data_IF_570332051114
#
_entry.id   IF_570332051114
#
_cell.length_a   1.000
_cell.length_b   1.000
_cell.length_c   1.000
_cell.angle_alpha   90.00
_cell.angle_beta   90.00
_cell.angle_gamma   90.00
#
_symmetry.space_group_name_H-M   'P 1'
#
loop_
_entity.id
_entity.type
_entity.pdbx_description
1 polymer ?
#
# COMPACT_ATOMS: atom_id res chain seq x y z
N UNK A 1 65.90 -24.99 14.61
CA UNK A 1 66.43 -24.10 16.39
C UNK A 1 65.13 -24.42 17.25
N UNK A 2 65.00 -25.20 17.73
CA UNK A 2 64.46 -25.87 19.02
C UNK A 2 64.12 -25.22 20.25
N UNK A 3 62.72 -24.97 20.53
CA UNK A 3 62.60 -24.48 21.95
C UNK A 3 61.25 -25.44 22.04
N UNK A 4 60.81 -26.83 22.61
CA UNK A 4 61.00 -26.74 23.99
C UNK A 4 59.85 -26.20 24.72
N UNK A 5 58.40 -26.73 25.56
CA UNK A 5 58.64 -28.00 25.86
C UNK A 5 57.24 -28.26 27.31
N UNK A 6 56.76 -29.44 27.31
CA UNK A 6 55.41 -29.43 28.23
C UNK A 6 54.58 -28.80 28.39
N UNK A 7 53.60 -29.59 28.25
CA UNK A 7 52.18 -30.48 28.89
C UNK A 7 51.57 -30.34 30.13
N UNK A 8 50.58 -30.61 30.22
CA UNK A 8 48.91 -30.41 30.85
C UNK A 8 48.87 -31.17 32.40
N UNK A 9 47.34 -29.81 33.01
CA UNK A 9 46.92 -30.25 34.09
C UNK A 9 45.61 -30.41 33.66
N UNK A 10 44.41 -31.08 34.55
CA UNK A 10 43.86 -32.02 34.27
C UNK A 10 42.28 -31.16 34.61
N UNK A 11 41.38 -32.12 34.23
CA UNK A 11 40.15 -32.03 34.56
C UNK A 11 39.86 -32.79 36.24
N UNK A 12 38.65 -31.47 36.62
CA UNK A 12 38.12 -32.64 37.94
C UNK A 12 36.71 -31.70 38.11
N UNK A 13 35.55 -32.48 37.36
CA UNK A 13 34.46 -31.91 37.59
C UNK A 13 33.70 -32.64 39.08
N UNK A 14 33.19 -32.16 39.67
CA UNK A 14 32.59 -32.53 41.14
C UNK A 14 31.08 -31.88 40.52
N UNK A 15 29.88 -32.79 40.22
CA UNK A 15 29.29 -33.27 41.24
C UNK A 15 27.74 -32.51 42.00
N UNK A 16 26.63 -32.66 41.58
CA UNK A 16 25.40 -32.68 41.99
C UNK A 16 24.59 -33.20 41.46
N UNK A 17 23.56 -33.68 40.95
CA UNK A 17 22.36 -34.58 41.68
C UNK A 17 21.20 -33.40 41.45
N UNK A 18 19.98 -33.26 41.42
CA UNK A 18 19.25 -34.96 41.10
C UNK A 18 17.74 -34.00 40.29
N UNK A 19 16.92 -34.85 39.53
CA UNK A 19 15.49 -34.94 39.61
C UNK A 19 14.78 -34.02 39.42
N UNK A 20 13.89 -33.89 38.27
CA UNK A 20 12.55 -34.09 38.18
C UNK A 20 11.45 -33.03 38.32
N UNK A 21 10.80 -32.29 37.76
CA UNK A 21 9.25 -31.74 38.36
C UNK A 21 8.69 -30.89 37.29
N UNK A 22 7.33 -31.31 36.47
CA UNK A 22 6.07 -29.61 36.20
C UNK A 22 6.71 -28.77 35.13
N UNK A 23 6.07 -28.25 34.49
CA UNK A 23 6.17 -27.03 33.67
C UNK A 23 5.66 -25.95 33.89
N UNK A 24 5.24 -24.91 33.48
CA UNK A 24 4.95 -24.79 31.73
C UNK A 24 4.93 -23.36 31.24
N UNK A 25 5.06 -23.48 29.44
CA UNK A 25 5.45 -22.52 29.13
C UNK A 25 5.15 -20.44 30.15
N UNK A 26 5.72 -20.19 29.50
CA UNK A 26 5.78 -18.48 29.54
C UNK A 26 4.98 -17.79 28.29
N UNK A 27 3.42 -17.44 28.51
CA UNK A 27 3.15 -16.25 28.02
C UNK A 27 3.92 -14.83 28.58
N UNK A 28 3.83 -14.40 27.54
CA UNK A 28 4.34 -12.82 27.90
C UNK A 28 3.49 -12.09 27.70
N UNK A 29 2.55 -11.48 28.04
CA UNK A 29 1.23 -10.21 28.16
C UNK A 29 1.90 -9.11 29.08
N UNK A 30 1.58 -8.13 28.54
CA UNK A 30 1.46 -6.85 29.42
C UNK A 30 2.37 -5.73 29.23
N UNK A 31 2.22 -4.21 29.38
CA UNK A 31 1.18 -3.93 30.44
C UNK A 31 -0.15 -3.05 30.05
N UNK A 32 -1.59 -3.68 30.68
CA UNK A 32 -2.61 -3.12 30.33
C UNK A 32 -2.66 -1.72 31.23
N UNK A 33 -3.39 -0.69 30.81
CA UNK A 33 -4.13 0.12 31.85
C UNK A 33 -5.40 0.45 31.47
N UNK A 34 -6.20 0.09 32.20
CA UNK A 34 -7.40 -0.09 31.70
C UNK A 34 -8.31 1.28 33.08
N UNK A 35 -9.48 1.88 32.71
CA UNK A 35 -10.24 2.89 33.31
C UNK A 35 -11.26 3.03 33.03
N UNK A 36 -12.26 2.47 33.38
CA UNK A 36 -13.59 2.91 33.30
C UNK A 36 -14.30 3.27 31.55
N UNK A 37 -15.40 2.75 31.21
CA UNK A 37 -16.75 1.42 32.02
C UNK A 37 -17.51 1.22 30.67
N UNK A 38 -17.95 -0.43 31.92
CA UNK A 38 -18.97 -1.21 30.95
C UNK A 38 -20.17 -1.18 30.43
N UNK A 39 -20.86 -0.47 29.47
CA UNK A 39 -21.71 -1.21 29.13
C UNK A 39 -22.20 -1.30 27.49
N UNK A 40 -22.55 -2.84 27.47
CA UNK A 40 -23.88 -2.70 26.48
C UNK A 40 -22.29 -3.00 24.84
N UNK A 41 -21.54 -3.98 24.65
CA UNK A 41 -20.61 -4.12 23.80
C UNK A 41 -21.04 -5.41 23.13
N UNK A 42 -21.76 -5.90 23.34
CA UNK A 42 -22.31 -7.64 22.64
C UNK A 42 -23.32 -7.11 21.42
N UNK A 43 -24.27 -6.48 20.96
CA UNK A 43 -24.83 -5.73 19.87
C UNK A 43 -24.25 -5.08 18.75
N UNK A 44 -22.95 -5.06 19.36
CA UNK A 44 -21.85 -4.20 17.39
C UNK A 44 -21.03 -4.97 17.04
N UNK A 45 -20.85 -6.28 17.23
CA UNK A 45 -20.03 -7.03 17.01
C UNK A 45 -20.74 -7.73 15.87
N UNK A 46 -21.86 -7.39 15.39
CA UNK A 46 -22.21 -8.40 14.16
C UNK A 46 -23.18 -8.04 12.99
N UNK A 47 -21.96 -6.86 12.74
CA UNK A 47 -22.30 -6.49 10.94
C UNK A 47 -21.23 -5.78 10.76
N UNK A 48 -19.65 -6.62 10.74
CA UNK A 48 -18.36 -6.31 10.10
C UNK A 48 -18.22 -7.39 8.95
N UNK A 49 -19.32 -7.03 7.91
CA UNK A 49 -18.88 -7.90 6.85
C UNK A 49 -17.45 -7.57 6.36
N UNK A 50 -16.46 -8.13 6.06
CA UNK A 50 -15.29 -8.08 5.90
C UNK A 50 -15.52 -7.76 3.97
N UNK A 51 -16.04 -6.33 3.50
CA UNK A 51 -16.77 -6.16 2.55
C UNK A 51 -15.32 -6.42 0.84
N UNK A 52 -14.47 -7.30 0.98
CA UNK A 52 -13.96 -8.42 0.64
C UNK A 52 -14.62 -9.18 0.42
N UNK A 53 -15.47 -10.07 0.60
CA UNK A 53 -16.14 -11.22 0.06
C UNK A 53 -16.84 -10.83 -1.09
N UNK A 54 -16.66 -11.73 -2.31
CA UNK A 54 -17.66 -11.36 -3.49
C UNK A 54 -16.60 -11.17 -4.32
N UNK A 55 -16.81 -11.05 -6.12
CA UNK A 55 -16.33 -11.16 -7.00
C UNK A 55 -15.87 -9.65 -7.50
N UNK A 56 -14.51 -9.81 -7.55
CA UNK A 56 -13.72 -8.54 -7.93
C UNK A 56 -13.47 -8.95 -9.28
N UNK A 57 -12.93 -7.51 -9.94
CA UNK A 57 -12.44 -7.31 -11.44
C UNK A 57 -12.19 -6.38 -12.07
N UNK A 58 -10.79 -6.67 -13.01
CA UNK A 58 -10.14 -5.51 -13.69
C UNK A 58 -10.18 -6.43 -15.14
N UNK A 59 -9.28 -5.41 -15.80
CA UNK A 59 -9.36 -5.84 -17.81
C UNK A 59 -8.71 -7.33 -17.93
N UNK A 60 -7.66 -7.64 -16.75
CA UNK A 60 -7.46 -8.70 -16.79
C UNK A 60 -7.54 -9.92 -16.05
N UNK A 61 -8.49 -9.62 -15.35
CA UNK A 61 -8.56 -11.24 -14.37
C UNK A 61 -9.69 -11.01 -13.73
N UNK A 62 -10.39 -12.22 -13.05
CA UNK A 62 -11.35 -12.06 -11.66
C UNK A 62 -10.73 -12.25 -10.29
N UNK A 63 -10.80 -12.03 -9.37
CA UNK A 63 -10.32 -12.60 -7.94
C UNK A 63 -11.80 -12.70 -7.02
N UNK A 64 -12.26 -14.08 -6.52
CA UNK A 64 -13.19 -14.20 -6.03
C UNK A 64 -12.93 -14.33 -4.69
N UNK A 65 -13.25 -13.99 -3.73
CA UNK A 65 -13.32 -13.76 -2.48
C UNK A 65 -14.15 -14.67 -1.57
N UNK A 66 -13.80 -15.39 -1.20
CA UNK A 66 -14.91 -16.44 -0.73
C UNK A 66 -14.84 -16.78 1.28
N UNK A 67 -15.72 -16.44 2.13
CA UNK A 67 -15.13 -16.92 3.08
C UNK A 67 -15.44 -17.96 3.78
N UNK A 68 -14.28 -19.09 4.22
CA UNK A 68 -14.42 -20.60 4.28
C UNK A 68 -15.09 -20.91 5.91
N UNK A 69 -14.23 -19.62 6.78
CA UNK A 69 -14.85 -19.83 8.58
C UNK A 69 -14.77 -18.20 9.06
N UNK A 70 -15.32 -17.97 9.33
CA UNK A 70 -16.13 -16.59 10.30
C UNK A 70 -15.00 -16.37 11.00
N UNK A 71 -14.84 -17.42 12.02
CA UNK A 71 -14.15 -17.08 13.34
C UNK A 71 -12.32 -17.07 12.95
N UNK A 72 -12.10 -17.20 11.90
CA UNK A 72 -10.99 -17.01 12.00
C UNK A 72 -9.95 -16.20 10.86
N UNK A 73 -10.99 -15.27 9.77
CA UNK A 73 -10.77 -14.69 8.98
C UNK A 73 -9.81 -15.69 7.51
N UNK A 74 -10.32 -16.57 7.38
CA UNK A 74 -9.86 -17.52 6.48
C UNK A 74 -10.37 -17.44 4.96
N UNK A 75 -10.01 -16.83 4.14
CA UNK A 75 -10.55 -16.55 2.79
C UNK A 75 -9.89 -17.78 1.76
N UNK A 76 -10.99 -18.39 0.97
CA UNK A 76 -10.45 -18.93 -0.28
C UNK A 76 -10.51 -17.73 -1.44
N UNK A 77 -9.07 -17.69 -2.38
CA UNK A 77 -9.16 -16.21 -3.13
C UNK A 77 -9.07 -17.41 -4.40
N UNK A 78 -9.75 -17.12 -5.42
CA UNK A 78 -9.93 -17.94 -6.66
C UNK A 78 -8.98 -17.01 -7.46
N UNK A 79 -8.36 -17.25 -8.95
CA UNK A 79 -8.12 -15.95 -9.43
C UNK A 79 -8.35 -16.72 -11.04
N UNK A 80 -9.07 -16.09 -12.20
CA UNK A 80 -9.36 -15.93 -13.25
C UNK A 80 -9.11 -15.17 -14.31
N UNK A 81 -8.22 -15.80 -15.00
CA UNK A 81 -7.86 -14.82 -15.61
C UNK A 81 -8.36 -14.32 -17.39
N UNK A 82 -8.50 -13.26 -17.33
CA UNK A 82 -9.33 -13.04 -18.82
C UNK A 82 -8.10 -12.69 -19.94
N UNK A 83 -8.56 -13.08 -21.02
CA UNK A 83 -7.62 -13.06 -22.25
C UNK A 83 -7.20 -12.08 -22.87
N UNK A 84 -5.91 -12.01 -22.34
CA UNK A 84 -5.05 -10.91 -23.68
C UNK A 84 -5.43 -11.20 -24.79
N UNK A 85 -4.62 -12.45 -25.19
CA UNK A 85 -4.79 -12.69 -26.61
C UNK A 85 -5.33 -14.56 -26.70
N UNK A 86 -5.72 -15.35 -25.90
CA UNK A 86 -6.52 -16.10 -25.77
C UNK A 86 -7.74 -15.90 -25.88
N UNK A 87 -8.98 -16.94 -26.31
CA UNK A 87 -10.29 -16.54 -25.89
C UNK A 87 -11.06 -17.98 -24.90
N UNK A 88 -10.54 -17.85 -23.97
CA UNK A 88 -10.98 -18.34 -22.66
C UNK A 88 -10.47 -18.04 -21.41
N UNK A 89 -11.24 -17.84 -20.68
CA UNK A 89 -10.90 -17.59 -18.83
C UNK A 89 -10.26 -18.83 -18.28
N UNK A 90 -8.99 -18.61 -18.13
CA UNK A 90 -8.64 -19.58 -17.43
C UNK A 90 -8.18 -19.85 -16.01
N UNK A 91 -8.92 -20.68 -15.84
CA UNK A 91 -8.70 -20.48 -13.93
C UNK A 91 -7.03 -21.26 -13.70
N UNK A 92 -6.62 -20.29 -12.92
CA UNK A 92 -5.45 -20.30 -12.06
C UNK A 92 -4.96 -21.46 -10.99
N UNK A 93 -6.40 -21.25 -10.06
CA UNK A 93 -6.26 -21.85 -8.63
C UNK A 93 -6.92 -21.12 -7.98
N UNK A 94 -6.87 -21.59 -6.73
CA UNK A 94 -7.37 -21.07 -5.64
C UNK A 94 -6.07 -20.98 -4.27
N UNK A 95 -6.10 -20.27 -3.63
CA UNK A 95 -4.77 -19.82 -2.93
C UNK A 95 -6.03 -19.72 -1.58
N UNK A 96 -5.43 -19.98 -0.51
CA UNK A 96 -5.54 -20.21 0.54
C UNK A 96 -5.12 -18.56 1.02
N UNK A 97 -6.02 -17.75 2.10
CA UNK A 97 -5.78 -16.46 2.15
C UNK A 97 -6.20 -16.58 3.53
N UNK A 98 -6.34 -14.95 4.30
CA UNK A 98 -6.65 -14.55 5.08
C UNK A 98 -6.63 -13.15 5.28
N UNK A 99 -7.50 -11.97 6.04
CA UNK A 99 -7.51 -10.72 5.83
C UNK A 99 -7.39 -10.64 7.14
N UNK A 100 -6.78 -9.20 7.65
CA UNK A 100 -7.16 -8.74 9.20
C UNK A 100 -7.26 -7.11 8.93
N UNK A 101 -8.40 -6.53 9.46
CA UNK A 101 -7.98 -5.54 9.47
C UNK A 101 -7.42 -4.94 9.96
N UNK A 102 -6.75 -3.45 9.62
CA UNK A 102 -5.89 -2.86 10.43
C UNK A 102 -6.48 -1.84 11.59
N UNK A 103 -5.95 -1.96 12.60
CA UNK A 103 -6.71 -0.95 14.07
C UNK A 103 -6.76 0.62 13.83
N UNK A 104 -7.79 0.97 13.93
CA UNK A 104 -7.93 2.61 13.67
C UNK A 104 -8.51 2.69 12.34
N UNK A 105 -8.76 1.81 11.57
CA UNK A 105 -8.81 1.74 9.87
C UNK A 105 -10.23 1.39 9.65
N UNK A 106 -11.16 2.04 8.97
CA UNK A 106 -12.07 1.26 8.10
C UNK A 106 -12.15 0.33 7.09
N UNK A 107 -11.16 1.09 6.16
CA UNK A 107 -11.22 0.38 5.03
C UNK A 107 -9.29 -0.03 4.34
N UNK A 108 -8.72 0.06 5.55
CA UNK A 108 -7.31 -0.57 5.61
C UNK A 108 -7.11 -2.08 6.03
N UNK A 109 -6.64 -3.06 5.63
CA UNK A 109 -6.67 -4.36 5.58
C UNK A 109 -5.01 -4.65 5.36
N UNK A 110 -4.73 -5.66 6.10
CA UNK A 110 -3.40 -6.72 5.60
C UNK A 110 -4.55 -8.18 5.38
N UNK A 111 -4.06 -8.75 3.82
CA UNK A 111 -4.33 -9.69 3.26
C UNK A 111 -3.16 -10.22 3.19
N UNK A 112 -3.33 -11.29 3.76
CA UNK A 112 -2.11 -12.56 3.77
C UNK A 112 -2.54 -13.54 2.48
N UNK A 113 -1.70 -13.89 1.86
CA UNK A 113 -1.73 -15.05 0.64
C UNK A 113 -0.72 -16.23 0.88
N UNK A 114 -1.59 -17.15 0.56
CA UNK A 114 -0.55 -18.56 0.47
C UNK A 114 0.02 -19.21 -0.76
N UNK A 115 0.79 -18.57 -1.37
CA UNK A 115 1.16 -18.72 -2.48
C UNK A 115 1.44 -20.54 -3.04
N UNK A 116 1.45 -20.98 -3.92
CA UNK A 116 1.87 -23.03 -3.73
C UNK A 116 3.46 -22.51 -3.56
N UNK A 117 3.96 -23.48 -3.15
CA UNK A 117 5.70 -23.54 -3.00
C UNK A 117 6.64 -22.59 -2.81
N UNK A 118 5.50 -21.73 -1.80
CA UNK A 118 6.25 -20.71 -0.98
C UNK A 118 6.07 -20.82 0.73
N UNK A 119 7.03 -21.17 1.54
CA UNK A 119 6.49 -21.42 2.99
C UNK A 119 6.02 -20.19 3.75
N UNK A 120 6.02 -19.45 3.71
CA UNK A 120 5.92 -18.09 3.89
C UNK A 120 4.55 -17.01 3.44
N UNK A 121 3.43 -17.41 3.82
CA UNK A 121 2.63 -16.17 3.50
C UNK A 121 3.03 -15.25 2.97
N UNK A 122 2.56 -14.07 2.11
CA UNK A 122 2.81 -12.76 1.86
C UNK A 122 2.05 -11.95 2.39
N UNK A 123 2.21 -11.08 3.15
CA UNK A 123 1.20 -9.91 3.82
C UNK A 123 1.24 -8.51 2.83
N UNK A 124 0.29 -8.27 2.12
CA UNK A 124 0.07 -7.38 1.50
C UNK A 124 -1.02 -6.04 2.09
N UNK A 125 -0.36 -5.08 2.61
CA UNK A 125 -1.75 -3.72 2.78
C UNK A 125 -2.87 -3.41 1.55
N UNK A 126 -3.72 -3.71 1.82
CA UNK A 126 -5.27 -3.09 1.01
C UNK A 126 -5.75 -2.28 1.96
N UNK A 127 -6.48 -1.33 0.23
CA UNK A 127 -7.30 -1.06 0.77
C UNK A 127 -8.79 -1.05 0.30
N UNK A 128 -9.91 -1.12 1.14
CA UNK A 128 -11.32 -1.36 0.15
C UNK A 128 -12.07 -0.96 0.76
N UNK A 129 -12.69 -0.10 0.00
CA UNK A 129 -14.40 1.05 0.66
C UNK A 129 -14.68 1.40 -1.13
N UNK A 130 -15.87 1.37 -0.39
CA UNK A 130 -17.18 1.94 -2.21
C UNK A 130 -16.89 1.19 -3.31
N UNK A 131 -16.37 -0.46 -2.91
CA UNK A 131 -16.24 -0.76 -4.33
C UNK A 131 -15.06 -0.75 -5.11
N UNK A 132 -14.35 -0.49 -4.72
CA UNK A 132 -13.13 -0.50 -5.09
C UNK A 132 -11.98 -1.03 -4.11
N UNK A 133 -11.19 -1.75 -4.97
CA UNK A 133 -10.28 -2.44 -3.89
C UNK A 133 -8.38 -2.05 -4.98
N UNK A 134 -7.77 -1.43 -4.00
CA UNK A 134 -6.46 -0.84 -4.06
C UNK A 134 -5.87 -1.49 -3.21
N UNK A 135 -4.50 -2.05 -4.14
CA UNK A 135 -3.30 -2.51 -3.96
C UNK A 135 -2.01 -1.11 -3.83
N UNK A 136 -2.56 -0.14 -4.15
CA UNK A 136 -1.33 0.79 -3.99
C UNK A 136 -2.28 2.09 -3.17
N UNK A 137 -2.08 2.99 -2.90
CA UNK A 137 -2.51 3.68 -1.94
C UNK A 137 -1.68 4.28 -0.70
N UNK A 138 -1.76 5.70 -0.37
CA UNK A 138 -1.25 6.22 0.60
C UNK A 138 -1.61 6.15 2.16
N UNK A 139 -0.94 6.16 3.22
CA UNK A 139 -1.56 6.45 4.79
C UNK A 139 -1.08 7.32 5.05
N UNK A 140 -1.66 8.68 6.27
CA UNK A 140 -1.59 9.73 6.41
C UNK A 140 -1.21 9.28 7.45
N UNK A 141 0.08 9.64 7.80
CA UNK A 141 1.17 10.06 9.07
C UNK A 141 1.47 10.97 9.73
N UNK A 142 1.45 11.49 11.18
CA UNK A 142 1.91 12.51 11.76
C UNK A 142 2.86 13.11 11.27
N UNK A 143 3.38 14.38 11.20
CA UNK A 143 4.00 14.80 11.42
C UNK A 143 4.39 16.42 11.82
N UNK A 144 5.56 16.94 12.24
CA UNK A 144 5.82 18.26 12.98
C UNK A 144 6.37 18.72 12.36
N UNK A 145 6.17 20.33 13.12
CA UNK A 145 6.47 21.32 12.10
C UNK A 145 7.91 22.28 13.16
N UNK A 146 8.59 22.53 11.94
CA UNK A 146 9.71 23.40 13.24
C UNK A 146 9.69 24.77 12.76
N UNK A 147 8.94 25.80 13.68
CA UNK A 147 8.66 27.58 13.28
C UNK A 147 10.02 27.89 12.85
N UNK A 148 10.57 28.55 12.26
CA UNK A 148 11.09 30.46 12.66
C UNK A 148 10.44 30.97 11.09
N UNK A 149 9.16 31.98 12.15
CA UNK A 149 9.33 33.42 12.00
C UNK A 149 7.90 33.95 12.62
N UNK A 150 8.29 34.83 13.34
CA UNK A 150 7.00 35.78 14.21
C UNK A 150 5.96 35.78 13.30
N UNK A 151 5.02 36.30 14.05
CA UNK A 151 3.78 36.63 14.38
C UNK A 151 3.12 37.51 12.88
N UNK A 152 2.53 36.31 12.04
CA UNK A 152 1.30 37.64 11.17
C UNK A 152 -0.22 36.53 11.93
N UNK A 153 -0.44 37.48 12.35
CA UNK A 153 -1.76 37.03 12.97
C UNK A 153 -3.02 36.79 12.27
N UNK A 154 -3.69 35.07 12.84
CA UNK A 154 -4.61 34.78 12.21
C UNK A 154 -5.41 35.90 11.41
N UNK A 155 -5.29 35.15 10.09
CA UNK A 155 -6.53 35.46 9.24
C UNK A 155 -7.63 34.33 9.70
N UNK A 156 -8.58 35.53 10.40
CA UNK A 156 -10.19 34.70 10.84
C UNK A 156 -11.03 34.29 9.57
N UNK A 157 -10.96 33.35 9.51
CA UNK A 157 -12.01 32.10 8.39
C UNK A 157 -13.07 32.90 8.34
N UNK A 158 -13.59 33.59 7.50
CA UNK A 158 -15.39 34.04 7.84
C UNK A 158 -16.32 32.68 7.57
N UNK A 159 -17.09 32.19 8.06
CA UNK A 159 -17.66 31.51 8.28
C UNK A 159 -18.79 31.09 7.10
N UNK A 160 -18.63 31.63 6.41
CA UNK A 160 -19.56 31.33 4.87
C UNK A 160 -19.00 31.00 3.49
N UNK A 161 -19.70 29.64 3.16
CA UNK A 161 -19.19 28.80 1.97
C UNK A 161 -18.04 28.32 2.06
N UNK A 162 -17.17 27.40 2.55
CA UNK A 162 -16.56 26.16 2.25
C UNK A 162 -16.89 25.70 0.84
N UNK A 163 -16.74 25.96 -0.41
CA UNK A 163 -16.97 24.85 -1.81
C UNK A 163 -16.50 23.37 -0.95
N UNK A 164 -16.95 22.53 -1.76
CA UNK A 164 -16.55 20.95 -1.26
C UNK A 164 -14.92 20.54 -1.68
N UNK A 165 -14.87 21.40 -2.55
CA UNK A 165 -13.49 21.34 -2.55
C UNK A 165 -12.09 21.25 -1.65
N UNK A 166 -12.48 22.85 -1.33
CA UNK A 166 -11.46 23.25 -0.62
C UNK A 166 -11.73 22.16 0.47
N UNK A 167 -12.92 21.76 1.19
CA UNK A 167 -13.11 20.72 1.94
C UNK A 167 -11.60 19.50 1.92
N UNK A 168 -12.41 19.38 0.59
CA UNK A 168 -11.50 18.28 0.10
C UNK A 168 -9.94 18.18 0.49
N UNK A 169 -9.36 19.41 -0.73
CA UNK A 169 -8.36 19.87 -0.23
C UNK A 169 -7.56 19.60 0.88
N UNK A 170 -8.47 20.59 2.02
CA UNK A 170 -7.82 20.28 3.24
C UNK A 170 -7.34 18.96 4.07
N UNK A 171 -8.50 17.75 3.18
CA UNK A 171 -8.40 16.09 4.22
C UNK A 171 -6.95 15.82 3.49
N UNK A 172 -6.37 16.50 2.03
CA UNK A 172 -4.96 15.73 1.25
C UNK A 172 -4.19 16.80 1.78
N UNK A 173 -4.18 17.80 3.00
CA UNK A 173 -3.08 17.97 3.68
C UNK A 173 -2.41 17.16 4.53
N UNK A 174 -1.31 17.44 4.63
CA UNK A 174 -0.41 16.33 5.13
C UNK A 174 0.52 15.45 4.90
N UNK A 175 1.61 14.30 5.66
CA UNK A 175 2.76 13.79 5.53
C UNK A 175 1.55 12.68 4.99
N UNK A 176 2.29 11.38 3.63
CA UNK A 176 1.45 10.53 3.42
C UNK A 176 2.75 9.68 3.03
N UNK A 177 2.68 8.26 2.86
CA UNK A 177 3.21 7.30 2.68
C UNK A 177 2.67 6.40 1.43
N UNK A 178 2.89 6.02 0.56
CA UNK A 178 2.82 4.81 0.01
C UNK A 178 2.63 3.33 0.74
N UNK A 179 1.42 2.73 0.72
CA UNK A 179 1.48 1.47 0.91
C UNK A 179 0.96 0.45 -0.04
N UNK A 180 1.11 -0.89 0.44
CA UNK A 180 0.74 -1.74 -0.52
C UNK A 180 1.71 -2.05 -2.21
N UNK A 181 1.65 -2.64 -3.15
CA UNK A 181 2.16 -2.57 -4.01
C UNK A 181 2.04 -2.23 -5.26
N UNK A 182 2.32 -1.51 -6.30
CA UNK A 182 1.44 -0.62 -7.88
C UNK A 182 1.40 -1.88 -8.49
N UNK A 183 2.01 -3.08 -8.65
CA UNK A 183 1.82 -4.01 -9.24
C UNK A 183 0.47 -5.43 -9.27
N UNK A 184 0.01 -5.00 -7.85
CA UNK A 184 -1.11 -5.61 -7.34
C UNK A 184 -0.75 -7.05 -7.02
N UNK A 185 -2.26 -7.50 -6.91
CA UNK A 185 -2.13 -9.08 -6.38
C UNK A 185 -1.44 -9.87 -7.73
N UNK A 186 -0.02 -10.41 -7.66
CA UNK A 186 0.56 -11.63 -8.91
C UNK A 186 -0.12 -13.21 -8.70
N UNK A 187 0.12 -13.70 -9.55
CA UNK A 187 0.23 -15.17 -9.34
C UNK A 187 1.36 -15.75 -8.72
N UNK A 188 2.32 -15.21 -8.14
CA UNK A 188 2.87 -15.64 -7.49
C UNK A 188 3.82 -14.44 -6.55
N UNK A 189 4.42 -14.14 -4.90
CA UNK A 189 4.73 -13.46 -4.17
C UNK A 189 5.73 -12.58 -5.10
N UNK A 190 4.80 -11.12 -4.81
CA UNK A 190 5.82 -9.48 -5.35
C UNK A 190 6.77 -9.77 -4.71
N UNK A 191 8.23 -9.33 -5.29
CA UNK A 191 9.39 -9.02 -5.24
C UNK A 191 9.13 -7.96 -4.18
N UNK A 192 10.23 -7.03 -2.78
CA UNK A 192 10.22 -6.52 -2.35
C UNK A 192 10.48 -4.94 -3.28
N UNK A 193 9.33 -3.78 -3.18
CA UNK A 193 9.89 -2.30 -4.14
C UNK A 193 11.14 -1.79 -3.88
N UNK A 194 11.88 -1.51 -4.72
CA UNK A 194 13.43 -0.92 -4.69
C UNK A 194 12.70 0.25 -3.63
N UNK A 195 12.41 1.16 -4.27
CA UNK A 195 11.40 2.67 -3.83
C UNK A 195 10.14 2.80 -3.51
N UNK A 196 9.81 3.41 -2.23
CA UNK A 196 8.78 3.44 -2.34
C UNK A 196 8.59 5.53 -2.16
N UNK A 197 7.32 5.65 -2.70
CA UNK A 197 7.12 7.56 -2.62
C UNK A 197 6.75 7.86 -1.51
N UNK A 198 6.77 8.97 -1.54
CA UNK A 198 5.80 9.53 -0.17
C UNK A 198 5.35 11.07 -0.51
N UNK A 199 4.12 11.63 0.09
CA UNK A 199 3.79 13.07 0.08
C UNK A 199 3.72 13.67 0.93
N UNK A 200 4.33 15.14 0.72
CA UNK A 200 3.26 15.56 1.93
C UNK A 200 2.70 17.12 0.86
N UNK A 201 1.46 17.26 1.19
CA UNK A 201 1.01 18.29 0.86
C UNK A 201 0.67 19.18 1.54
N UNK A 202 0.38 21.05 1.31
CA UNK A 202 0.34 21.74 2.11
C UNK A 202 -0.05 22.74 1.21
N UNK A 203 -1.69 23.45 1.38
CA UNK A 203 -2.21 24.55 0.53
C UNK A 203 -2.33 23.86 -1.09
N UNK A 204 -1.45 24.79 -1.94
CA UNK A 204 -1.31 24.12 -3.24
C UNK A 204 -0.13 23.60 -3.20
N UNK A 205 0.73 23.09 -2.31
CA UNK A 205 2.22 22.82 -2.78
C UNK A 205 1.88 21.30 -2.20
N UNK A 206 2.91 20.72 -3.12
CA UNK A 206 3.69 19.16 -2.76
C UNK A 206 5.08 19.44 -3.07
N UNK A 207 5.64 18.40 -1.68
CA UNK A 207 6.84 17.68 -1.89
C UNK A 207 6.57 16.43 -2.05
N UNK A 208 7.44 15.58 -3.01
CA UNK A 208 7.33 14.18 -3.10
C UNK A 208 9.00 13.93 -2.76
N UNK A 209 8.44 12.28 -2.03
CA UNK A 209 9.87 12.06 -1.74
C UNK A 209 9.74 10.60 -2.03
N UNK A 210 11.07 10.46 -2.80
CA UNK A 210 11.45 8.63 -2.92
C UNK A 210 12.62 8.50 -1.72
N UNK A 211 12.01 6.96 -1.27
CA UNK A 211 12.43 6.42 -0.28
C UNK A 211 12.78 4.85 -0.77
N UNK A 212 14.66 5.13 -0.58
CA UNK A 212 15.25 3.47 -1.15
C UNK A 212 15.19 1.99 -0.04
N UNK A 213 14.99 1.46 -0.70
CA UNK A 213 15.57 -0.03 0.11
C UNK A 213 16.59 0.35 0.34
N UNK A 214 17.50 -0.37 2.11
CA UNK A 214 18.05 -0.24 2.40
C UNK A 214 18.62 -0.87 3.52
N UNK A 215 20.28 -1.33 3.51
CA UNK A 215 20.29 -2.44 4.67
C UNK A 215 21.01 -2.02 5.85
N UNK A 216 20.16 -0.40 6.48
CA UNK A 216 20.38 0.37 7.46
C UNK A 216 19.60 0.05 8.21
N UNK A 217 20.16 0.01 9.75
CA UNK A 217 19.23 -0.44 11.05
C UNK A 217 18.26 0.89 11.58
N UNK A 218 17.32 0.29 11.48
CA UNK A 218 16.12 1.37 11.83
C UNK A 218 16.28 2.65 13.23
N UNK A 219 16.05 3.37 12.71
CA UNK A 219 16.12 4.59 13.78
C UNK A 219 14.76 5.90 14.00
N UNK A 220 14.37 6.09 15.28
CA UNK A 220 13.51 7.69 14.82
C UNK A 220 13.73 8.70 14.25
N UNK A 221 15.49 8.79 13.63
CA UNK A 221 15.91 10.52 13.17
C UNK A 221 14.80 10.83 12.33
N UNK A 222 15.27 12.24 12.51
CA UNK A 222 14.19 12.89 11.05
C UNK A 222 15.41 13.65 10.51
N UNK A 223 14.14 14.33 9.67
CA UNK A 223 15.14 15.23 8.29
C UNK A 223 13.89 16.57 8.61
N UNK A 224 15.26 17.31 8.06
CA UNK A 224 14.01 18.79 8.07
C UNK A 224 14.41 19.19 6.48
N UNK A 225 13.07 19.51 5.99
CA UNK A 225 12.84 20.07 4.74
C UNK A 225 12.26 21.62 4.84
N UNK A 226 12.55 22.38 3.91
CA UNK A 226 12.00 24.13 3.73
C UNK A 226 10.80 23.40 2.86
N UNK A 227 9.44 23.79 2.90
CA UNK A 227 8.47 24.33 2.17
C UNK A 227 9.07 25.38 1.39
N UNK A 228 8.03 25.31 0.45
CA UNK A 228 8.23 26.86 -0.69
C UNK A 228 7.81 28.13 -0.01
N UNK A 229 6.87 28.10 1.76
CA UNK A 229 7.05 29.03 2.28
C UNK A 229 7.84 29.63 3.17
N UNK A 230 8.94 28.66 3.04
CA UNK A 230 10.72 28.68 3.79
C UNK A 230 10.15 27.90 5.50
N UNK A 231 9.02 28.07 5.80
CA UNK A 231 8.86 26.13 6.97
C UNK A 231 9.62 25.32 6.70
N UNK A 232 9.71 25.02 8.20
CA UNK A 232 10.91 23.88 8.26
C UNK A 232 9.67 22.68 8.72
N UNK A 233 9.55 21.25 7.94
CA UNK A 233 8.92 20.67 8.43
C UNK A 233 9.77 19.24 8.38
N UNK A 234 9.29 18.70 10.04
CA UNK A 234 10.51 17.00 9.74
C UNK A 234 9.65 16.23 9.22
N UNK A 235 10.12 15.19 8.53
CA UNK A 235 9.90 14.07 8.32
C UNK A 235 10.73 12.69 8.68
N UNK A 236 9.99 11.53 9.38
CA UNK A 236 11.00 10.80 9.09
C UNK A 236 12.39 10.19 8.27
N UNK A 237 13.35 9.61 8.95
CA UNK A 237 14.59 9.41 7.76
C UNK A 237 14.26 8.47 7.28
N UNK A 238 13.92 7.35 8.17
CA UNK A 238 13.69 5.82 7.79
C UNK A 238 12.57 5.23 8.06
N UNK A 239 11.80 4.47 6.89
CA UNK A 239 10.11 3.84 7.11
C UNK A 239 10.93 2.55 6.82
N UNK A 240 9.87 1.81 7.62
CA UNK A 240 9.94 0.36 8.53
C UNK A 240 8.48 -0.58 7.82
N UNK A 241 8.76 -1.48 7.05
CA UNK A 241 7.83 -2.26 6.27
C UNK A 241 7.77 -3.55 6.27
N UNK A 242 7.69 -4.37 7.88
CA UNK A 242 7.96 -5.51 7.86
C UNK A 242 9.11 -5.70 9.06
N UNK A 243 10.27 -6.25 7.76
CA UNK A 243 11.24 -6.55 8.20
C UNK A 243 12.92 -5.44 6.92
N UNK A 244 12.01 -4.54 6.45
CA UNK A 244 12.58 -3.51 5.33
C UNK A 244 12.96 -2.36 5.51
N UNK A 245 13.65 -1.62 5.63
CA UNK A 245 13.86 -0.47 6.50
C UNK A 245 14.38 0.55 4.76
N UNK A 246 13.50 1.57 4.63
CA UNK A 246 13.92 2.49 3.84
C UNK A 246 14.20 3.92 3.80
N UNK A 247 15.23 4.52 3.47
CA UNK A 247 15.98 5.99 3.46
C UNK A 247 15.42 6.43 2.59
N UNK A 248 15.58 8.01 2.90
CA UNK A 248 15.46 9.24 1.81
C UNK A 248 16.90 9.95 1.71
N UNK A 249 17.62 9.42 2.45
CA UNK A 249 18.68 9.81 2.04
C UNK A 249 19.86 9.32 1.70
N UNK A 250 21.02 9.82 0.81
CA UNK A 250 21.92 8.82 -0.01
C UNK A 250 22.91 8.97 1.17
N UNK A 251 23.82 7.76 1.75
CA UNK A 251 24.53 7.85 2.77
C UNK A 251 24.72 8.31 3.97
N UNK A 252 25.70 8.33 4.56
CA UNK A 252 25.42 9.14 6.30
C UNK A 252 25.29 10.25 5.93
N UNK A 253 24.92 11.06 5.60
CA UNK A 253 24.84 12.54 5.04
C UNK A 253 23.00 12.86 5.78
N UNK A 254 22.99 13.99 6.38
CA UNK A 254 21.78 14.86 7.27
C UNK A 254 21.01 15.76 6.17
N UNK A 255 21.51 15.67 4.60
CA UNK A 255 20.88 16.42 4.15
C UNK A 255 19.94 15.72 3.05
N UNK A 256 18.66 15.92 3.04
CA UNK A 256 17.52 15.33 1.87
C UNK A 256 17.63 15.98 0.97
N UNK A 257 18.45 14.80 -0.28
CA UNK A 257 18.70 15.42 -1.72
C UNK A 257 17.46 15.21 -2.74
N UNK A 258 16.88 13.95 -2.43
CA UNK A 258 15.85 13.19 -3.15
C UNK A 258 14.27 13.40 -2.56
N UNK A 259 14.32 14.85 -3.51
CA UNK A 259 12.85 14.97 -3.01
C UNK A 259 12.71 16.06 -4.54
N UNK A 260 10.92 16.22 -4.88
CA UNK A 260 10.64 16.83 -5.99
C UNK A 260 9.45 17.72 -5.45
N UNK A 261 10.02 19.21 -6.02
CA UNK A 261 8.42 20.10 -5.14
C UNK A 261 7.65 21.11 -6.64
N UNK A 262 6.44 21.00 -5.91
CA UNK A 262 5.48 21.43 -7.45
C UNK A 262 4.27 22.21 -6.84
N UNK A 263 3.29 22.04 -7.50
CA UNK A 263 1.94 22.92 -7.33
C UNK A 263 0.86 22.00 -7.32
N UNK A 264 -0.27 21.00 -6.70
CA UNK A 264 -0.98 20.13 -7.43
C UNK A 264 -2.74 20.98 -7.49
N UNK A 265 -3.06 20.08 -8.18
CA UNK A 265 -4.55 20.98 -8.72
C UNK A 265 -5.44 19.60 -8.21
N UNK A 266 -6.61 20.37 -7.78
CA UNK A 266 -8.06 19.57 -7.61
C UNK A 266 -9.42 19.40 -8.22
N UNK A 267 -9.50 18.83 -9.38
CA UNK A 267 -10.98 19.17 -10.09
C UNK A 267 -11.91 18.36 -9.96
N UNK A 268 -12.85 18.19 -10.19
CA UNK A 268 -14.24 17.21 -10.29
C UNK A 268 -14.96 16.88 -11.74
N UNK A 269 -15.30 15.72 -12.00
CA UNK A 269 -16.23 15.20 -13.15
C UNK A 269 -17.08 14.67 -12.17
N UNK A 270 -18.42 14.79 -12.34
CA UNK A 270 -19.49 13.94 -12.10
C UNK A 270 -19.97 13.06 -13.04
N UNK A 271 -19.07 13.13 -13.93
CA UNK A 271 -19.47 11.80 -15.29
C UNK A 271 -18.90 11.05 -15.36
N UNK A 272 -17.55 11.09 -14.36
CA UNK A 272 -16.53 10.12 -14.42
C UNK A 272 -16.79 8.76 -14.28
N UNK A 273 -17.07 7.59 -14.78
CA UNK A 273 -17.25 6.26 -15.30
C UNK A 273 -15.88 5.57 -13.78
N UNK A 274 -16.69 4.97 -13.13
CA UNK A 274 -15.54 3.95 -12.37
C UNK A 274 -14.59 4.76 -11.02
N UNK A 275 -14.58 6.27 -11.00
CA UNK A 275 -13.79 6.39 -10.09
C UNK A 275 -14.96 7.31 -9.06
N UNK A 276 -14.53 8.08 -7.95
CA UNK A 276 -15.09 9.23 -7.06
C UNK A 276 -15.08 10.53 -8.06
N UNK A 277 -15.06 10.66 -9.74
CA UNK A 277 -15.28 11.42 -10.04
C UNK A 277 -14.08 13.09 -9.31
N UNK A 278 -12.73 12.95 -8.56
CA UNK A 278 -12.03 13.54 -8.19
C UNK A 278 -10.89 13.36 -9.19
N UNK A 279 -10.53 14.29 -9.33
CA UNK A 279 -8.81 13.82 -10.07
C UNK A 279 -7.78 15.21 -9.81
N UNK A 280 -6.42 14.74 -9.80
CA UNK A 280 -5.59 15.19 -9.62
C UNK A 280 -4.52 15.34 -10.26
N UNK A 281 -3.91 16.36 -10.33
CA UNK A 281 -2.70 16.87 -11.34
C UNK A 281 -2.15 17.97 -10.80
N UNK A 282 -0.41 17.28 -11.13
CA UNK A 282 0.75 17.81 -10.34
C UNK A 282 1.60 18.45 -11.58
N UNK A 283 1.95 19.88 -10.95
CA UNK A 283 2.73 21.11 -12.00
C UNK A 283 4.28 20.39 -11.25
N UNK A 284 5.20 19.97 -11.54
CA UNK A 284 6.41 20.05 -10.80
C UNK A 284 6.92 21.38 -10.57
N UNK A 285 7.58 22.44 -10.07
CA UNK A 285 8.17 23.81 -10.21
C UNK A 285 9.96 23.52 -9.87
N UNK A 286 10.49 22.56 -9.00
CA UNK A 286 11.85 22.14 -8.73
C UNK A 286 12.14 21.27 -8.10
N UNK A 287 13.13 20.93 -7.32
CA UNK A 287 13.61 19.40 -7.24
C UNK A 287 14.85 19.92 -5.95
N UNK A 288 15.57 18.65 -5.26
CA UNK A 288 16.11 18.79 -4.37
C UNK A 288 17.83 19.13 -5.06
N UNK A 289 18.57 19.34 -4.12
CA UNK A 289 20.14 20.01 -4.80
C UNK A 289 20.96 18.63 -5.45
N UNK A 290 20.67 17.83 -5.52
CA UNK A 290 21.32 16.73 -5.65
C UNK A 290 21.24 16.49 -7.38
N UNK A 291 22.63 16.24 -7.99
CA UNK A 291 23.32 15.83 -9.12
C UNK A 291 23.60 14.18 -9.40
N UNK A 292 22.87 13.73 -8.22
CA UNK A 292 22.80 12.24 -8.15
C UNK A 292 21.12 11.59 -8.12
N UNK A 293 20.08 12.70 -8.18
CA UNK A 293 18.76 12.23 -8.86
C UNK A 293 18.50 10.69 -9.66
N UNK A 294 18.45 9.80 -9.37
CA UNK A 294 18.81 8.07 -10.26
C UNK A 294 17.58 8.80 -11.60
N UNK A 295 18.66 8.45 -12.27
CA UNK A 295 18.01 8.24 -14.27
C UNK A 295 16.10 7.82 -13.81
N UNK A 296 16.16 7.20 -12.97
CA UNK A 296 14.19 6.73 -13.08
C UNK A 296 13.58 7.79 -12.20
N UNK A 297 14.38 8.60 -11.70
CA UNK A 297 13.55 9.64 -11.18
C UNK A 297 13.31 10.83 -12.55
N UNK A 298 14.61 10.80 -12.95
CA UNK A 298 14.57 11.88 -14.92
C UNK A 298 16.22 11.39 -15.49
N UNK A 299 15.88 10.76 -16.59
CA UNK A 299 16.73 10.46 -17.43
C UNK A 299 16.35 11.73 -18.93
N UNK A 300 16.04 12.62 -18.99
CA UNK A 300 15.50 13.34 -19.96
C UNK A 300 14.32 13.73 -20.12
N UNK A 301 13.64 14.07 -18.80
CA UNK A 301 12.57 14.61 -19.15
C UNK A 301 12.25 15.87 -18.42
N UNK A 302 12.15 17.02 -19.35
CA UNK A 302 11.73 18.42 -18.98
C UNK A 302 10.05 17.75 -18.88
N UNK A 303 9.96 18.27 -17.32
CA UNK A 303 8.70 17.53 -16.39
C UNK A 303 8.14 17.30 -16.99
N UNK A 304 7.34 16.10 -17.55
CA UNK A 304 5.92 15.33 -17.96
C UNK A 304 5.05 15.84 -16.94
N UNK A 305 4.49 16.71 -16.94
CA UNK A 305 3.31 17.09 -16.25
C UNK A 305 2.34 15.89 -15.91
N UNK A 306 1.81 15.38 -15.01
CA UNK A 306 0.72 14.60 -14.87
C UNK A 306 -0.31 14.45 -14.59
N UNK A 307 -1.33 14.83 -15.24
CA UNK A 307 -2.57 15.37 -15.10
C UNK A 307 -3.35 14.44 -15.50
N UNK A 308 -4.41 15.09 -14.28
CA UNK A 308 -5.74 14.14 -14.55
C UNK A 308 -5.95 12.76 -14.02
N UNK A 309 -4.86 12.37 -13.07
CA UNK A 309 -5.16 11.25 -12.27
C UNK A 309 -5.81 10.47 -11.32
N UNK A 310 -7.21 9.82 -11.63
CA UNK A 310 -8.48 9.79 -10.33
C UNK A 310 -7.79 9.72 -8.86
N UNK A 311 -8.33 10.44 -8.28
CA UNK A 311 -8.04 10.86 -6.56
C UNK A 311 -9.53 10.67 -6.10
N UNK A 312 -8.73 9.80 -4.79
CA UNK A 312 -9.84 8.92 -4.00
C UNK A 312 -9.18 9.40 -2.69
N UNK A 313 -10.06 9.98 -1.99
CA UNK A 313 -10.26 9.92 -0.19
C UNK A 313 -10.89 9.33 0.20
N UNK A 314 -10.53 8.63 1.14
CA UNK A 314 -10.86 7.26 1.95
C UNK A 314 -10.66 7.43 4.03
N UNK A 315 -11.44 6.65 4.00
CA UNK A 315 -11.56 6.38 5.26
C UNK A 315 -11.42 7.47 6.17
N UNK A 316 -12.21 8.67 5.93
CA UNK A 316 -12.29 10.02 6.63
C UNK A 316 -11.06 10.99 6.34
N UNK A 317 -10.34 10.95 5.24
CA UNK A 317 -9.31 11.58 4.75
C UNK A 317 -7.92 11.32 5.26
N UNK A 318 -7.96 9.67 5.96
CA UNK A 318 -6.55 8.94 6.24
C UNK A 318 -5.92 7.90 5.19
N UNK A 319 -6.90 8.21 4.43
CA UNK A 319 -6.28 7.12 3.05
C UNK A 319 -6.49 8.64 2.07
N UNK A 320 -5.47 8.20 0.86
CA UNK A 320 -6.05 8.63 -0.28
C UNK A 320 -5.05 7.26 -1.31
N UNK A 321 -5.90 7.55 -2.31
CA UNK A 321 -5.29 6.96 -3.49
C UNK A 321 -5.05 7.74 -4.85
N UNK A 322 -4.30 6.99 -5.87
CA UNK A 322 -4.47 8.09 -6.95
C UNK A 322 -3.99 7.22 -8.19
N UNK A 323 -4.38 7.24 -9.48
CA UNK A 323 -4.34 6.41 -10.58
C UNK A 323 -6.21 5.29 -10.28
N UNK A 324 -5.78 4.75 -11.39
CA UNK A 324 -7.03 3.56 -11.17
C UNK A 324 -7.27 2.19 -9.94
N UNK A 325 -8.09 1.89 -9.37
CA UNK A 325 -8.28 1.03 -8.40
C UNK A 325 -7.59 -0.25 -9.13
N UNK A 326 -7.26 -1.17 -8.23
CA UNK A 326 -6.33 -2.33 -8.97
C UNK A 326 -7.31 -3.58 -9.33
N UNK A 327 -9.02 -3.51 -8.46
CA UNK A 327 -10.12 -4.15 -8.97
C UNK A 327 -11.53 -3.54 -8.35
N UNK A 328 -11.98 -3.65 -8.66
CA UNK A 328 -13.42 -3.06 -8.96
C UNK A 328 -14.64 -4.45 -8.22
N UNK A 329 -15.48 -4.01 -7.92
CA UNK A 329 -16.55 -4.73 -7.65
C UNK A 329 -17.43 -5.31 -9.05
N UNK A 330 -17.44 -6.29 -9.37
CA UNK A 330 -18.25 -7.07 -10.61
C UNK A 330 -19.44 -6.84 -9.83
N UNK A 331 -20.60 -7.37 -11.25
CA UNK A 331 -21.61 -7.42 -11.35
C UNK A 331 -21.99 -9.03 -11.52
N UNK A 332 -20.79 -9.59 -11.91
CA UNK A 332 -21.11 -10.88 -12.14
C UNK A 332 -21.22 -11.84 -10.51
N UNK A 333 -22.56 -12.39 -10.68
CA UNK A 333 -22.82 -13.00 -9.24
C UNK A 333 -23.03 -14.59 -9.29
N UNK A 334 -22.17 -14.94 -10.47
CA UNK A 334 -21.59 -16.38 -10.46
C UNK A 334 -20.54 -16.80 -11.38
N UNK A 335 -19.34 -16.82 -11.00
CA UNK A 335 -18.24 -16.97 -11.41
C UNK A 335 -17.76 -18.04 -12.72
N UNK A 336 -18.57 -19.22 -12.04
CA UNK A 336 -18.71 -20.00 -13.00
C UNK A 336 -19.17 -20.24 -14.08
N UNK A 337 -20.35 -20.00 -14.30
CA UNK A 337 -21.61 -19.38 -15.10
C UNK A 337 -21.01 -18.54 -16.09
N UNK A 338 -20.45 -17.29 -15.45
CA UNK A 338 -19.77 -16.54 -16.71
C UNK A 338 -18.20 -17.23 -16.71
N UNK A 339 -17.91 -17.89 -16.64
CA UNK A 339 -16.43 -18.89 -17.28
C UNK A 339 -17.11 -19.86 -18.59
N UNK A 340 -18.40 -20.50 -18.00
CA UNK A 340 -18.44 -21.34 -19.13
C UNK A 340 -19.66 -20.44 -20.39
N UNK A 341 -20.13 -19.73 -19.80
CA UNK A 341 -20.85 -18.65 -21.09
C UNK A 341 -19.58 -17.99 -21.96
N UNK A 342 -18.51 -17.31 -21.09
CA UNK A 342 -17.67 -17.12 -22.15
C UNK A 342 -16.84 -18.05 -23.22
N UNK A 343 -16.38 -19.07 -22.36
CA UNK A 343 -15.69 -20.08 -23.10
C UNK A 343 -16.48 -21.23 -23.77
N UNK A 344 -17.67 -20.79 -23.96
CA UNK A 344 -18.56 -22.07 -24.86
C UNK A 344 -18.65 -20.98 -26.08
N UNK A 345 -18.08 -19.76 -26.00
CA UNK A 345 -18.16 -18.93 -27.40
C UNK A 345 -17.57 -19.57 -28.64
N UNK A 346 -17.72 -19.59 -29.71
CA UNK A 346 -17.30 -20.20 -30.62
C UNK A 346 -16.93 -19.52 -32.03
N UNK A 347 -16.00 -19.74 -32.41
CA UNK A 347 -14.79 -18.73 -33.45
C UNK A 347 -16.20 -19.24 -34.65
N UNK A 348 -16.43 -18.03 -35.32
CA UNK A 348 -17.34 -18.53 -37.07
C UNK A 348 -15.60 -19.17 -37.56
N UNK A 349 -15.81 -20.11 -38.59
CA UNK A 349 -14.27 -20.16 -39.51
C UNK A 349 -13.56 -19.29 -39.87
N UNK A 350 -12.22 -19.58 -39.87
CA UNK A 350 -11.68 -18.11 -40.32
C UNK A 350 -11.81 -18.56 -42.15
N UNK A 351 -12.66 -17.30 -42.63
CA UNK A 351 -12.52 -17.10 -44.11
C UNK A 351 -11.27 -17.41 -44.68
N UNK A 352 -12.22 -18.51 -45.89
CA UNK A 352 -11.04 -19.62 -46.89
C UNK A 352 -10.11 -18.30 -47.38
N UNK A 353 -8.85 -19.02 -46.89
CA UNK A 353 -8.08 -18.09 -47.78
C UNK A 353 -7.56 -17.47 -49.41
N UNK A 354 -8.56 -18.45 -50.14
CA UNK A 354 -8.84 -18.37 -51.44
C UNK A 354 -10.20 -18.19 -51.82
N UNK A 355 -10.91 -16.88 -52.61
CA UNK A 355 -11.87 -16.90 -52.88
C UNK A 355 -12.34 -17.79 -53.80
N UNK A 356 -13.45 -18.17 -53.10
CA UNK A 356 -14.37 -19.40 -54.09
C UNK A 356 -14.53 -19.05 -55.73
N UNK A 357 -14.12 -20.65 -56.08
CA UNK A 357 -13.64 -20.73 -57.73
C UNK A 357 -15.05 -20.21 -58.34
N UNK A 358 -16.13 -19.23 -57.75
CA UNK A 358 -17.20 -18.85 -58.58
C UNK A 358 -16.60 -17.27 -58.88
N UNK A 359 -15.81 -16.77 -58.04
CA UNK A 359 -15.35 -15.35 -58.28
C UNK A 359 -13.77 -15.39 -59.34
N UNK A 360 -13.65 -16.65 -59.93
CA UNK A 360 -11.89 -16.59 -60.84
C UNK A 360 -13.23 -16.88 -62.13
#
# INVERSE_FOLDING_TARGET
MEKRFFRPFNLILSLFIAFNFFGPAFDFFGPALNLFGQENTEAALSEKTLGIEGIWENGGRFIEFSIKDREKDFLDMRVVLKPYYRFVYEKMGNFSSSIEALENSKSQFYLRVNYPYVKKAVVFPVCIENNFFFTSFYKKIPYDVKEERADNLLETKDENSESSLDYKKNLLDGFWIEQGSPDGILLYPNEAPASIDAYFFTGDDYIRFRYWLDDLEYNDKKVIVKGNDGTGYEFPRLLKRGSLVYSCLTNTGGILRNYETGKYTISSDSNAENTQGLFLSFKPLGAGPGTHAAPDTYPKAQFSVLENLPLYILDDGKVFAMGSPFLIRSDVKNLDAEIEKHNSKRRPPPEPSIPPAEDL
#
